data_IF_093656259888
#
_entry.id   IF_093656259888
#
_cell.length_a   1.000
_cell.length_b   1.000
_cell.length_c   1.000
_cell.angle_alpha   90.00
_cell.angle_beta   90.00
_cell.angle_gamma   90.00
#
_symmetry.space_group_name_H-M   'P 1'
#
loop_
_entity.id
_entity.type
_entity.pdbx_description
1 polymer ?
#
# COMPACT_ATOMS: atom_id res chain seq x y z
N UNK A 1 9.92 12.65 -1.80
CA UNK A 1 9.19 12.53 -0.59
C UNK A 1 10.26 11.13 -0.10
N UNK A 2 10.24 10.90 1.37
CA UNK A 2 11.41 10.28 1.60
C UNK A 2 10.52 8.95 2.52
N UNK A 3 11.00 7.62 3.00
CA UNK A 3 10.41 6.58 3.33
C UNK A 3 10.20 6.97 4.55
N UNK A 4 10.84 7.82 5.53
CA UNK A 4 10.14 8.66 6.79
C UNK A 4 9.02 9.19 6.85
N UNK A 5 9.27 10.10 5.50
CA UNK A 5 7.93 10.99 5.55
C UNK A 5 6.40 10.12 4.67
N UNK A 6 6.28 9.37 3.93
CA UNK A 6 5.78 8.43 4.45
C UNK A 6 5.29 7.62 5.39
N UNK A 7 5.95 6.87 6.19
CA UNK A 7 5.76 6.53 7.37
C UNK A 7 4.58 7.28 7.94
N UNK A 8 5.08 8.85 8.58
CA UNK A 8 4.82 9.95 9.12
C UNK A 8 3.04 10.02 8.55
N UNK A 9 2.39 9.49 7.71
CA UNK A 9 1.38 9.74 6.51
C UNK A 9 0.39 8.42 6.88
N UNK A 10 1.23 7.40 7.33
CA UNK A 10 0.40 6.23 7.36
C UNK A 10 -0.65 6.20 8.76
N UNK A 11 -1.27 5.63 8.05
CA UNK A 11 -2.35 5.12 9.03
C UNK A 11 -2.33 3.85 10.10
N UNK A 12 -1.07 3.26 9.81
CA UNK A 12 -0.63 1.93 10.08
C UNK A 12 0.63 2.26 10.69
N UNK A 13 1.40 1.66 11.96
CA UNK A 13 2.37 1.60 12.93
C UNK A 13 3.30 0.57 12.39
N UNK A 14 2.84 -0.27 12.03
CA UNK A 14 3.45 -1.80 11.74
C UNK A 14 3.60 -1.81 10.02
N UNK A 15 2.91 -1.48 9.41
CA UNK A 15 2.78 -1.40 7.55
C UNK A 15 2.56 -0.22 7.66
N UNK A 16 3.03 -0.37 6.07
CA UNK A 16 2.85 1.08 5.13
C UNK A 16 1.40 1.26 4.37
N UNK A 17 0.33 1.63 5.44
CA UNK A 17 -0.54 2.17 4.98
C UNK A 17 -1.42 3.53 4.30
N UNK A 18 -1.08 3.72 3.20
CA UNK A 18 -1.23 4.82 2.59
C UNK A 18 -2.58 5.10 2.46
N UNK A 19 -3.10 6.62 2.20
CA UNK A 19 -4.00 7.19 1.57
C UNK A 19 -3.95 7.35 0.10
N UNK A 20 -4.58 6.97 -0.81
CA UNK A 20 -4.56 6.43 -2.07
C UNK A 20 -3.45 7.14 -2.81
N UNK A 21 -3.51 8.37 -2.65
CA UNK A 21 -2.66 9.43 -3.68
C UNK A 21 -1.09 9.46 -2.98
N UNK A 22 -0.84 9.17 -1.77
CA UNK A 22 0.53 8.64 -1.34
C UNK A 22 0.92 7.33 -1.35
N UNK A 23 -0.06 6.60 -1.07
CA UNK A 23 0.45 5.27 -2.05
C UNK A 23 0.86 5.32 -3.54
N UNK A 24 0.45 5.62 -4.30
CA UNK A 24 0.82 5.42 -5.40
C UNK A 24 1.49 6.30 -6.20
N UNK A 25 2.03 7.41 -5.14
CA UNK A 25 3.39 8.07 -5.06
C UNK A 25 4.97 7.36 -4.38
N UNK A 26 4.54 6.30 -3.52
CA UNK A 26 5.30 5.39 -2.73
C UNK A 26 5.41 4.32 -3.79
N UNK A 27 4.89 3.99 -4.67
CA UNK A 27 4.67 2.78 -5.91
C UNK A 27 5.74 3.20 -6.85
N UNK A 28 5.32 4.45 -7.14
CA UNK A 28 6.60 5.44 -8.50
C UNK A 28 8.15 5.40 -7.98
N UNK A 29 8.23 5.73 -6.53
CA UNK A 29 9.47 5.91 -6.11
C UNK A 29 10.16 4.57 -5.86
N UNK A 30 9.58 3.64 -5.26
CA UNK A 30 10.04 2.22 -5.44
C UNK A 30 10.04 1.69 -6.82
N UNK A 31 9.87 2.27 -7.52
CA UNK A 31 10.48 1.13 -9.01
C UNK A 31 11.45 2.38 -9.49
N UNK A 32 11.45 3.46 -9.00
CA UNK A 32 12.10 3.94 -9.75
C UNK A 32 13.36 3.89 -8.77
N UNK A 33 13.59 3.24 -7.86
CA UNK A 33 14.45 2.85 -6.81
C UNK A 33 15.26 1.29 -7.72
N UNK A 34 14.60 0.81 -8.87
CA UNK A 34 14.65 -0.62 -9.19
C UNK A 34 14.52 -1.59 -8.80
N UNK A 35 12.64 -0.81 -7.54
CA UNK A 35 12.08 -2.30 -6.89
C UNK A 35 10.78 -2.93 -7.68
N UNK A 36 10.66 -4.30 -8.32
CA UNK A 36 9.45 -4.35 -9.19
C UNK A 36 8.39 -4.26 -7.97
N UNK A 37 7.10 -3.78 -8.84
CA UNK A 37 6.41 -3.87 -8.24
C UNK A 37 5.30 -5.34 -8.51
N UNK A 38 5.65 -5.92 -7.38
CA UNK A 38 4.63 -7.49 -7.87
C UNK A 38 3.21 -7.63 -7.57
N UNK A 39 2.67 -6.96 -6.85
CA UNK A 39 1.18 -6.60 -6.38
C UNK A 39 1.07 -5.55 -5.12
N UNK A 40 0.07 -5.42 -4.57
CA UNK A 40 -0.67 -4.34 -3.99
C UNK A 40 -1.99 -4.95 -3.43
N UNK A 41 -2.16 -4.52 -2.51
CA UNK A 41 -3.67 -4.97 -1.47
C UNK A 41 -4.02 -3.56 -0.78
N UNK A 42 -5.49 -3.39 -1.40
CA UNK A 42 -5.88 -2.29 -1.14
C UNK A 42 -6.83 -2.18 -0.13
N UNK A 43 -6.44 -0.84 0.68
CA UNK A 43 -7.00 -1.03 2.00
C UNK A 43 -8.32 -0.07 2.27
N UNK A 44 -9.10 -0.36 2.73
CA UNK A 44 -10.29 0.40 2.84
C UNK A 44 -10.41 0.90 4.45
N UNK A 45 -10.62 1.88 4.93
CA UNK A 45 -11.50 2.66 6.00
C UNK A 45 -13.02 2.81 5.96
N UNK A 46 -13.45 1.83 6.95
CA UNK A 46 -14.77 2.26 6.75
C UNK A 46 -15.50 2.77 7.66
N UNK A 47 -17.01 2.77 7.91
CA UNK A 47 -17.59 4.17 8.37
C UNK A 47 -17.04 4.14 10.06
N UNK A 48 -17.12 2.61 10.61
CA UNK A 48 -16.74 2.40 12.18
C UNK A 48 -15.40 2.55 12.64
N UNK A 49 -14.38 3.08 11.54
CA UNK A 49 -12.85 3.39 12.00
C UNK A 49 -12.27 2.56 12.06
N UNK A 50 -12.87 1.36 11.53
CA UNK A 50 -11.96 -0.12 11.02
C UNK A 50 -11.42 -0.34 9.96
N UNK A 51 -9.81 -0.57 9.51
CA UNK A 51 -9.31 -0.87 8.61
C UNK A 51 -9.48 -2.30 7.91
N UNK A 52 -9.67 -2.61 6.45
CA UNK A 52 -9.44 -3.90 6.37
C UNK A 52 -9.50 -3.89 4.64
N UNK A 53 -9.51 -5.40 4.27
CA UNK A 53 -9.06 -5.19 2.58
C UNK A 53 -10.19 -5.22 1.71
N UNK A 54 -10.25 -4.66 0.53
CA UNK A 54 -11.43 -4.90 -0.13
C UNK A 54 -11.06 -6.42 -1.24
N UNK A 55 -11.99 -7.60 -0.60
CA UNK A 55 -11.80 -8.63 -1.65
C UNK A 55 -11.71 -8.78 -3.06
N UNK A 56 -12.54 -7.35 -3.50
CA UNK A 56 -12.85 -6.99 -4.65
C UNK A 56 -11.71 -6.33 -5.82
N UNK A 57 -11.10 -5.78 -4.76
CA UNK A 57 -9.94 -4.71 -5.10
C UNK A 57 -8.38 -4.84 -4.78
N UNK A 58 -8.39 -5.87 -4.69
CA UNK A 58 -7.02 -6.47 -4.41
C UNK A 58 -6.20 -6.69 -5.55
N UNK A 59 -5.27 -6.08 -6.16
CA UNK A 59 -4.34 -6.44 -7.26
C UNK A 59 -3.44 -7.40 -7.34
N UNK A 60 -3.60 -8.40 -6.09
CA UNK A 60 -3.08 -9.40 -6.05
C UNK A 60 -3.77 -10.83 -6.31
N UNK A 61 -2.97 -11.59 -7.52
CA UNK A 61 -3.34 -13.15 -7.41
C UNK A 61 -2.41 -13.83 -6.61
N UNK A 62 -2.95 -15.06 -5.57
CA UNK A 62 -1.68 -15.63 -5.18
C UNK A 62 -0.57 -15.89 -5.35
N UNK A 63 0.53 -15.38 -4.45
CA UNK A 63 1.65 -15.46 -4.97
C UNK A 63 2.69 -17.52 -4.91
N UNK A 64 2.05 -18.03 -5.95
CA UNK A 64 2.62 -19.00 -6.21
C UNK A 64 3.70 -19.04 -6.94
N UNK A 65 4.81 -18.75 -6.19
CA UNK A 65 6.34 -18.93 -6.88
C UNK A 65 6.82 -19.78 -7.82
N UNK A 66 7.03 -19.57 -9.05
CA UNK A 66 7.33 -20.67 -9.91
C UNK A 66 8.60 -21.15 -9.77
#
# INVERSE_FOLDING_TARGET
MTLAGLQQLSVSQSELVLPYVHAITALQMLETAGAPLLGWEGWLLYPDGTLGHADKYQGTVETVKA
#
